data_IF_544794682915
#
_entry.id   IF_544794682915
#
_cell.length_a   1.000
_cell.length_b   1.000
_cell.length_c   1.000
_cell.angle_alpha   90.00
_cell.angle_beta   90.00
_cell.angle_gamma   90.00
#
_symmetry.space_group_name_H-M   'P 1'
#
loop_
_entity.id
_entity.type
_entity.pdbx_description
1 polymer ?
#
# COMPACT_ATOMS: atom_id res chain seq x y z
N UNK A 1 -9.77 -10.30 -18.34
CA UNK A 1 -8.61 -11.69 -18.54
C UNK A 1 -7.61 -10.81 -19.78
N UNK A 2 -6.33 -11.56 -19.45
CA UNK A 2 -5.27 -11.48 -20.16
C UNK A 2 -4.83 -13.21 -19.67
N UNK A 3 -4.92 -13.57 -20.73
CA UNK A 3 -3.99 -14.79 -20.35
C UNK A 3 -2.58 -14.53 -21.25
N UNK A 4 -1.21 -14.50 -20.57
CA UNK A 4 -0.15 -14.95 -21.27
C UNK A 4 -0.12 -16.75 -21.33
N UNK A 5 -0.39 -16.94 -22.57
CA UNK A 5 -0.09 -18.34 -23.06
C UNK A 5 1.46 -18.54 -22.92
N UNK A 6 1.54 -19.34 -21.59
CA UNK A 6 2.89 -20.30 -21.84
C UNK A 6 2.41 -21.23 -21.94
N UNK A 7 2.97 -22.62 -22.85
CA UNK A 7 2.97 -23.65 -23.53
C UNK A 7 2.88 -24.61 -21.86
N UNK A 8 1.74 -25.51 -21.90
CA UNK A 8 1.49 -26.37 -21.09
C UNK A 8 1.39 -26.00 -19.41
N UNK A 9 0.10 -25.56 -19.40
CA UNK A 9 -0.54 -25.63 -17.87
C UNK A 9 -0.90 -24.55 -17.98
N UNK A 10 -3.02 -24.24 -17.60
CA UNK A 10 -3.36 -23.68 -17.27
C UNK A 10 -3.42 -23.51 -15.71
N UNK A 11 -2.46 -22.94 -15.41
CA UNK A 11 -2.50 -21.62 -13.97
C UNK A 11 -4.10 -21.04 -13.75
N UNK A 12 -4.25 -21.54 -13.25
CA UNK A 12 -5.92 -21.35 -12.61
C UNK A 12 -5.46 -20.28 -11.31
N UNK A 13 -5.13 -18.99 -11.37
CA UNK A 13 -4.87 -18.17 -10.36
C UNK A 13 -6.58 -18.27 -9.32
N UNK A 14 -5.95 -19.00 -8.53
CA UNK A 14 -7.13 -18.82 -7.18
C UNK A 14 -6.47 -18.00 -6.45
N UNK A 15 -7.62 -16.39 -6.29
CA UNK A 15 -7.47 -15.36 -5.96
C UNK A 15 -6.83 -15.84 -4.02
N UNK A 16 -5.63 -15.77 -3.88
CA UNK A 16 -5.24 -15.72 -2.42
C UNK A 16 -4.61 -13.99 -2.60
N UNK A 17 -5.32 -13.47 -2.48
CA UNK A 17 -4.78 -11.76 -2.48
C UNK A 17 -4.41 -11.79 -1.25
N UNK A 18 -4.56 -12.86 -0.09
CA UNK A 18 -3.82 -12.52 0.85
C UNK A 18 -2.07 -12.76 1.20
N UNK A 19 -1.38 -11.54 1.09
CA UNK A 19 -0.13 -11.03 1.05
C UNK A 19 0.11 -10.08 1.89
N UNK A 20 0.65 -10.44 2.95
CA UNK A 20 0.94 -9.76 4.16
C UNK A 20 2.29 -8.87 3.97
N UNK A 21 1.92 -7.38 4.44
CA UNK A 21 3.68 -6.89 4.62
C UNK A 21 4.39 -6.81 5.64
N UNK A 22 5.51 -7.30 5.15
CA UNK A 22 6.73 -7.54 6.19
C UNK A 22 6.80 -6.72 7.45
N UNK A 23 6.85 -6.77 8.36
CA UNK A 23 7.11 -5.29 9.25
C UNK A 23 8.39 -4.64 9.09
N UNK A 24 9.40 -4.83 8.06
CA UNK A 24 10.27 -4.17 7.52
C UNK A 24 9.76 -3.61 6.61
N UNK A 25 8.68 -3.23 5.70
CA UNK A 25 8.38 -2.71 4.63
C UNK A 25 7.98 -1.18 5.03
N UNK A 26 7.32 -1.38 6.17
CA UNK A 26 7.09 -0.66 7.46
C UNK A 26 7.76 0.46 7.77
N UNK A 27 9.16 -0.23 8.39
CA UNK A 27 9.89 0.37 9.21
C UNK A 27 11.14 1.16 7.71
N UNK A 28 11.28 0.91 6.90
CA UNK A 28 12.06 1.47 5.43
C UNK A 28 10.80 3.17 5.31
N UNK A 29 9.94 3.19 6.09
CA UNK A 29 9.56 4.25 5.60
C UNK A 29 8.91 4.84 6.93
N UNK A 30 9.02 4.55 8.56
CA UNK A 30 9.16 5.32 9.47
C UNK A 30 9.18 6.38 9.63
N UNK A 31 10.26 7.24 9.28
CA UNK A 31 10.75 8.31 9.16
C UNK A 31 9.83 9.69 8.32
N UNK A 32 8.56 8.84 7.38
CA UNK A 32 7.45 9.77 6.93
C UNK A 32 5.97 9.16 7.50
N UNK A 33 5.94 8.06 8.23
CA UNK A 33 5.24 7.80 8.83
C UNK A 33 4.37 8.97 10.14
N UNK A 34 3.14 9.39 10.16
CA UNK A 34 2.28 10.75 10.37
C UNK A 34 2.14 10.08 11.83
N UNK A 35 2.87 9.97 12.76
CA UNK A 35 2.98 9.27 14.06
C UNK A 35 1.69 9.72 15.22
N UNK A 36 1.62 11.34 15.23
CA UNK A 36 1.10 11.77 15.60
C UNK A 36 -0.97 12.20 14.90
N UNK A 37 -1.10 11.91 13.64
CA UNK A 37 -2.24 11.48 13.41
C UNK A 37 -3.10 10.02 13.55
N UNK A 38 -4.10 10.29 13.56
CA UNK A 38 -5.15 9.35 13.25
C UNK A 38 -5.31 7.97 11.88
N UNK A 39 -4.18 7.59 11.68
CA UNK A 39 -4.27 6.92 10.85
C UNK A 39 -5.02 5.58 10.55
N UNK A 40 -5.69 5.53 9.28
CA UNK A 40 -6.12 4.45 8.63
C UNK A 40 -5.53 3.54 7.65
N UNK A 41 -5.94 2.06 7.96
CA UNK A 41 -5.17 1.14 7.51
C UNK A 41 -6.29 0.23 6.81
N UNK A 42 -7.32 0.31 5.76
CA UNK A 42 -8.65 -0.17 5.89
C UNK A 42 -8.31 -1.33 5.30
N UNK A 43 -7.18 -2.07 4.69
CA UNK A 43 -7.44 -3.33 4.50
C UNK A 43 -6.47 -4.19 5.75
N UNK A 44 -7.72 -5.16 5.97
CA UNK A 44 -7.41 -6.06 7.62
C UNK A 44 -6.25 -6.97 6.81
N UNK A 45 -6.32 -7.56 5.99
CA UNK A 45 -5.51 -8.81 5.65
C UNK A 45 -5.71 -9.99 6.98
N UNK A 46 -4.71 -10.31 7.63
CA UNK A 46 -4.02 -10.80 8.58
C UNK A 46 -4.15 -10.01 9.91
N UNK A 47 -4.44 -8.91 9.85
CA UNK A 47 -4.49 -7.97 11.23
C UNK A 47 -2.69 -7.80 11.85
N UNK A 48 -2.25 -7.59 10.84
CA UNK A 48 -0.47 -7.58 11.49
C UNK A 48 -0.22 -6.00 11.21
N UNK A 49 -0.84 -5.56 10.22
CA UNK A 49 0.04 -4.28 9.88
C UNK A 49 -0.46 -3.06 10.37
N UNK A 50 -1.15 -3.28 11.18
CA UNK A 50 -2.29 -2.54 12.13
C UNK A 50 -0.98 -2.05 13.62
N UNK A 51 -0.55 -3.84 13.82
CA UNK A 51 0.30 -3.97 15.03
C UNK A 51 1.80 -3.23 14.57
N UNK A 52 2.28 -3.77 13.36
CA UNK A 52 3.60 -3.02 13.26
C UNK A 52 3.07 -1.38 12.85
N UNK A 53 2.43 -0.77 12.82
CA UNK A 53 2.57 0.74 12.95
C UNK A 53 2.16 0.97 14.51
N UNK A 54 1.61 0.31 15.28
CA UNK A 54 1.82 0.49 16.34
C UNK A 54 3.55 0.32 16.85
N UNK A 55 3.26 -0.15 16.79
CA UNK A 55 5.33 -0.64 17.51
C UNK A 55 5.48 0.31 16.83
N UNK A 56 6.08 1.03 15.67
CA UNK A 56 6.78 2.20 15.31
C UNK A 56 6.25 3.23 15.73
N UNK A 57 5.68 3.54 16.78
CA UNK A 57 5.00 4.50 17.30
C UNK A 57 3.98 5.14 16.61
N UNK A 58 3.11 4.45 15.66
CA UNK A 58 1.88 5.42 15.32
C UNK A 58 0.68 5.10 16.69
N UNK A 59 0.54 6.18 16.90
CA UNK A 59 -0.35 6.20 18.66
C UNK A 59 -1.79 6.06 18.57
N UNK A 60 -2.22 6.39 17.10
CA UNK A 60 -3.66 6.41 16.23
C UNK A 60 -3.78 5.47 15.32
N UNK A 61 -4.47 4.52 15.27
CA UNK A 61 -4.21 3.41 14.33
C UNK A 61 -5.82 2.59 14.16
N UNK A 62 -6.44 2.97 13.29
CA UNK A 62 -7.64 2.41 12.95
C UNK A 62 -7.25 1.78 11.80
N UNK A 63 -7.48 -0.48 12.56
CA UNK A 63 -7.05 -1.54 11.74
C UNK A 63 -8.03 -2.28 11.59
N UNK A 64 -9.45 -2.23 11.56
CA UNK A 64 -10.31 -3.13 11.66
C UNK A 64 -10.80 -4.09 10.85
N UNK A 65 -11.42 -5.64 10.40
CA UNK A 65 -11.84 -6.19 9.60
C UNK A 65 -13.27 -5.52 9.21
N UNK A 66 -13.39 -4.43 8.33
CA UNK A 66 -14.70 -3.48 8.04
C UNK A 66 -13.95 -3.00 6.17
N UNK A 67 -15.48 -3.09 5.75
CA UNK A 67 -15.14 -2.52 4.20
C UNK A 67 -15.12 -1.40 4.36
N UNK A 68 -13.42 -0.90 3.36
CA UNK A 68 -13.66 0.32 2.77
C UNK A 68 -14.08 1.41 2.51
N UNK A 69 -14.80 0.52 1.88
CA UNK A 69 -16.25 1.27 0.25
C UNK A 69 -17.16 2.10 1.68
N UNK A 70 -17.76 1.16 2.35
CA UNK A 70 -19.10 1.20 3.36
C UNK A 70 -19.08 1.86 4.67
N UNK A 71 -17.70 1.84 5.37
CA UNK A 71 -18.05 2.47 6.50
C UNK A 71 -17.39 4.16 6.59
N UNK A 72 -17.67 4.47 8.00
CA UNK A 72 -17.77 6.04 8.13
C UNK A 72 -16.70 6.40 8.79
N UNK A 73 -15.72 5.90 9.24
CA UNK A 73 -14.56 6.28 10.11
C UNK A 73 -13.99 7.92 9.88
N UNK A 74 -13.79 8.16 10.96
CA UNK A 74 -13.04 9.48 11.03
C UNK A 74 -11.86 9.38 11.03
N UNK A 75 -10.86 9.62 10.10
CA UNK A 75 -9.40 9.09 10.15
C UNK A 75 -8.31 10.86 9.60
N UNK A 76 -7.66 11.04 9.95
CA UNK A 76 -6.56 12.19 9.27
C UNK A 76 -5.53 11.65 7.99
N UNK A 77 -5.57 10.40 7.77
CA UNK A 77 -4.26 9.95 6.60
C UNK A 77 -4.26 8.36 6.34
N UNK A 78 -4.53 8.13 5.69
CA UNK A 78 -4.08 6.59 5.17
C UNK A 78 -2.69 5.97 4.65
N UNK A 79 -2.43 5.04 5.67
CA UNK A 79 -1.24 4.56 5.22
C UNK A 79 -1.53 3.15 5.04
N UNK A 80 -1.06 2.09 4.02
CA UNK A 80 -1.86 0.92 3.56
C UNK A 80 -1.02 0.35 2.65
N UNK A 81 -1.21 -1.16 2.41
CA UNK A 81 -1.14 -1.94 1.37
C UNK A 81 -2.05 -2.60 0.64
N UNK A 82 -2.91 -1.65 -0.10
CA UNK A 82 -4.23 -2.25 -0.64
C UNK A 82 -4.41 -3.09 -1.74
N UNK A 83 -5.17 -3.96 -1.41
CA UNK A 83 -5.39 -5.45 -2.72
C UNK A 83 -5.31 -4.89 -4.21
N UNK A 84 -4.34 -5.44 -5.10
CA UNK A 84 -3.70 -4.79 -6.18
C UNK A 84 -5.11 -5.22 -7.04
N UNK A 85 -5.98 -6.20 -7.11
CA UNK A 85 -7.08 -6.55 -7.69
C UNK A 85 -7.84 -5.05 -7.46
N UNK A 86 -8.00 -4.60 -6.58
CA UNK A 86 -9.34 -3.41 -7.06
C UNK A 86 -8.54 -2.23 -6.79
N UNK A 87 -7.05 -1.72 -7.44
CA UNK A 87 -7.02 0.00 -7.19
C UNK A 87 -7.66 0.81 -8.13
N UNK A 88 -7.96 0.53 -9.33
CA UNK A 88 -8.74 1.71 -10.03
C UNK A 88 -10.07 1.98 -9.17
N UNK A 89 -10.92 0.89 -8.30
CA UNK A 89 -11.59 1.42 -7.50
C UNK A 89 -11.46 2.28 -6.64
N UNK A 90 -10.21 1.68 -5.36
CA UNK A 90 -9.59 2.31 -4.61
C UNK A 90 -9.21 4.20 -4.84
N UNK A 91 -8.42 4.13 -6.15
CA UNK A 91 -7.90 5.44 -6.37
C UNK A 91 -9.42 6.58 -6.64
N UNK A 92 -10.32 5.62 -7.44
CA UNK A 92 -11.62 6.62 -7.34
C UNK A 92 -11.94 7.04 -6.25
N UNK A 93 -12.04 6.24 -5.20
CA UNK A 93 -12.48 6.98 -3.75
C UNK A 93 -11.56 7.47 -3.37
N UNK A 94 -10.38 7.43 -3.24
CA UNK A 94 -9.06 8.52 -2.90
C UNK A 94 -9.11 9.89 -3.24
N UNK A 95 -9.43 9.97 -4.81
CA UNK A 95 -10.05 11.00 -5.46
C UNK A 95 -10.90 11.71 -4.60
N UNK A 96 -11.90 10.80 -4.49
CA UNK A 96 -13.11 11.54 -4.05
C UNK A 96 -12.96 12.23 -2.27
N UNK A 97 -12.18 11.45 -1.80
CA UNK A 97 -11.82 11.78 -0.45
C UNK A 97 -10.82 12.88 -0.31
N UNK A 98 -10.01 13.11 -1.06
CA UNK A 98 -8.59 14.25 -1.19
C UNK A 98 -8.17 13.80 -0.05
N UNK A 99 -7.96 13.05 0.90
CA UNK A 99 -6.95 12.61 2.20
C UNK A 99 -5.57 12.18 1.43
N UNK A 100 -4.98 13.22 2.90
CA UNK A 100 -3.26 12.38 2.54
C UNK A 100 -3.16 10.90 2.63
N UNK A 101 -2.12 10.14 1.96
CA UNK A 101 -2.26 8.46 2.24
C UNK A 101 -0.66 8.32 1.67
N UNK A 102 -0.26 7.32 2.26
CA UNK A 102 0.95 6.52 2.04
C UNK A 102 0.51 4.86 1.37
N UNK A 103 0.73 5.15 -0.01
CA UNK A 103 -0.01 3.10 -0.34
C UNK A 103 1.25 2.77 -1.14
N UNK A 104 1.54 1.42 -0.55
CA UNK A 104 2.42 0.30 -0.94
C UNK A 104 1.63 -0.53 -2.16
N UNK A 105 2.80 -0.02 -3.24
CA UNK A 105 1.95 -0.25 -4.69
C UNK A 105 2.88 -0.96 -5.50
N UNK A 106 2.68 -1.51 -6.37
CA UNK A 106 3.46 -2.10 -7.79
C UNK A 106 4.09 -0.90 -7.87
N UNK A 107 5.41 -0.79 -8.12
CA UNK A 107 5.77 0.10 -9.76
C UNK A 107 5.41 0.68 -10.80
N UNK A 108 4.14 -0.67 -11.17
CA UNK A 108 3.56 -0.24 -12.72
C UNK A 108 2.36 0.37 -12.42
N UNK A 109 2.30 0.90 -11.16
CA UNK A 109 0.76 2.23 -10.87
C UNK A 109 0.84 3.03 -11.57
N UNK A 110 2.30 3.34 -11.67
CA UNK A 110 2.67 5.16 -12.36
C UNK A 110 2.23 5.02 -13.78
N UNK A 111 2.21 4.36 -14.09
CA UNK A 111 1.98 3.75 -16.22
C UNK A 111 0.44 3.93 -16.09
N UNK A 112 -0.49 3.92 -15.14
CA UNK A 112 -1.82 3.40 -15.48
C UNK A 112 -2.61 4.88 -15.25
N UNK A 113 -3.69 4.77 -16.25
CA UNK A 113 -4.97 6.15 -16.34
C UNK A 113 -5.11 6.52 -15.29
N UNK A 114 -5.77 5.81 -14.33
CA UNK A 114 -6.25 6.24 -12.81
C UNK A 114 -5.63 6.52 -11.79
N UNK A 115 -4.40 6.36 -12.13
CA UNK A 115 -2.83 7.28 -11.75
C UNK A 115 -2.44 8.93 -11.96
N UNK A 116 -3.55 8.86 -13.06
CA UNK A 116 -2.82 10.53 -13.97
C UNK A 116 -3.08 11.64 -12.92
N UNK A 117 -4.83 11.46 -12.28
CA UNK A 117 -5.08 12.06 -10.93
C UNK A 117 -4.36 13.34 -10.17
N UNK A 118 -3.32 11.83 -9.50
CA UNK A 118 -2.35 11.99 -8.57
C UNK A 118 -0.81 11.95 -9.37
N UNK A 119 -0.94 12.58 -10.56
CA UNK A 119 0.78 11.61 -11.04
C UNK A 119 1.13 13.33 -10.90
N UNK A 120 0.93 14.06 -10.72
CA UNK A 120 1.63 15.45 -10.56
C UNK A 120 1.49 15.82 -8.80
N UNK A 121 0.86 15.60 -7.88
CA UNK A 121 0.36 15.31 -7.10
C UNK A 121 1.15 14.18 -5.72
N UNK A 122 1.52 13.49 -5.66
CA UNK A 122 2.21 12.50 -5.37
C UNK A 122 3.87 12.56 -5.69
N UNK A 123 4.88 12.33 -4.32
CA UNK A 123 6.07 11.89 -4.62
C UNK A 123 6.16 10.07 -4.10
N UNK A 124 6.93 9.79 -4.63
CA UNK A 124 7.39 8.02 -4.89
C UNK A 124 8.40 8.15 -3.66
N UNK A 125 8.56 6.71 -2.86
CA UNK A 125 9.35 6.17 -1.72
C UNK A 125 9.80 5.38 -2.55
N UNK A 126 11.00 4.87 -2.73
CA UNK A 126 11.91 3.70 -3.45
C UNK A 126 12.18 2.84 -1.54
N UNK A 127 11.92 1.62 -1.50
CA UNK A 127 12.08 1.07 -0.44
C UNK A 127 13.57 0.30 -1.50
N UNK A 128 15.19 0.26 -0.37
CA UNK A 128 16.16 -0.47 -0.73
C UNK A 128 16.15 -1.43 -1.01
N UNK A 129 15.30 -2.36 -1.01
CA UNK A 129 15.28 -3.66 -1.59
C UNK A 129 13.65 -4.09 -1.91
N UNK A 130 13.87 -5.03 -2.51
CA UNK A 130 12.52 -5.91 -3.22
C UNK A 130 11.58 -6.25 -1.87
N UNK A 131 10.42 -5.69 -1.96
CA UNK A 131 9.56 -6.01 -0.82
C UNK A 131 9.20 -7.43 -0.55
N UNK A 132 9.46 -8.80 -0.23
CA UNK A 132 9.03 -9.85 0.27
C UNK A 132 7.90 -10.00 1.05
N UNK A 133 6.58 -9.97 0.19
CA UNK A 133 5.57 -10.75 1.12
C UNK A 133 5.19 -11.71 1.80
N UNK A 134 4.42 -11.92 3.45
CA UNK A 134 4.61 -13.06 3.72
C UNK A 134 2.84 -13.37 3.42
N UNK A 135 2.77 -14.99 3.18
CA UNK A 135 1.94 -15.91 3.47
C UNK A 135 2.17 -16.85 4.76
N UNK A 136 0.99 -16.92 5.59
CA UNK A 136 0.66 -17.53 6.72
C UNK A 136 2.52 -17.52 7.21
N UNK A 137 2.33 -16.19 7.63
CA UNK A 137 3.48 -15.68 8.52
C UNK A 137 4.89 -16.49 7.53
N UNK A 138 4.76 -16.73 6.58
CA UNK A 138 6.05 -17.18 5.93
C UNK A 138 6.37 -16.45 5.15
N UNK A 139 7.83 -15.87 5.09
CA UNK A 139 8.11 -14.88 3.47
C UNK A 139 8.38 -15.51 2.91
N UNK A 140 7.04 -14.65 0.91
CA UNK A 140 8.09 -15.79 0.23
C UNK A 140 9.20 -15.61 -0.32
N UNK A 141 9.58 -16.98 -1.15
CA UNK A 141 11.22 -16.89 -1.58
C UNK A 141 11.38 -16.24 -2.34
N UNK A 142 10.63 -15.41 -3.19
CA UNK A 142 10.46 -14.51 -4.09
C UNK A 142 9.76 -13.77 -4.87
N UNK A 143 9.23 -12.80 -4.60
CA UNK A 143 8.32 -11.47 -4.73
C UNK A 143 8.99 -11.59 -6.28
N UNK A 144 7.86 -11.40 -7.41
CA UNK A 144 8.13 -11.03 -8.65
C UNK A 144 8.18 -9.45 -9.39
N UNK A 145 7.37 -9.01 -8.08
CA UNK A 145 7.76 -7.54 -8.87
C UNK A 145 8.02 -6.56 -7.84
N UNK A 146 8.05 -5.31 -8.13
CA UNK A 146 8.52 -4.09 -7.44
C UNK A 146 7.96 -3.14 -7.14
N UNK A 147 7.97 -2.94 -5.80
CA UNK A 147 6.69 -2.35 -5.37
C UNK A 147 7.41 -0.50 -4.61
N UNK A 148 6.70 0.24 -4.37
CA UNK A 148 7.34 1.70 -4.01
C UNK A 148 6.07 2.39 -3.01
N UNK A 149 6.24 3.26 -2.37
CA UNK A 149 5.26 3.90 -1.82
C UNK A 149 5.11 5.12 -2.38
N UNK A 150 3.52 5.23 -2.62
CA UNK A 150 3.06 6.73 -3.31
C UNK A 150 2.56 7.55 -2.31
N UNK A 151 3.29 8.39 -2.17
CA UNK A 151 3.25 9.31 -1.23
C UNK A 151 1.87 10.60 -1.75
N UNK A 152 0.74 10.83 -0.82
CA UNK A 152 -0.02 12.25 -1.29
C UNK A 152 -0.40 13.25 0.14
N UNK A 153 0.20 13.95 -0.37
CA UNK A 153 0.27 15.14 1.10
C UNK A 153 0.69 14.80 2.13
N UNK A 154 1.88 14.40 2.26
CA UNK A 154 2.72 13.73 3.47
C UNK A 154 3.49 14.36 3.66
N UNK A 155 3.98 15.31 4.62
CA UNK A 155 5.18 15.45 5.74
C UNK A 155 6.46 15.06 5.04
N UNK A 156 7.42 16.10 4.83
CA UNK A 156 8.66 15.75 4.33
C UNK A 156 8.45 14.89 2.85
N UNK A 157 7.36 14.84 2.40
CA UNK A 157 7.72 14.31 0.59
C UNK A 157 6.92 15.36 -0.22
N UNK A 158 7.76 15.93 -1.16
CA UNK A 158 7.49 16.79 -1.96
C UNK A 158 6.77 16.32 -3.29
N UNK A 159 5.29 16.77 -3.83
CA UNK A 159 5.16 16.33 -5.22
C UNK A 159 6.12 16.13 -6.27
N UNK A 160 6.20 15.16 -6.60
CA UNK A 160 6.71 15.06 -8.09
C UNK A 160 8.42 14.30 -7.44
N UNK A 161 8.71 13.92 -5.90
CA UNK A 161 9.83 13.77 -5.60
C UNK A 161 10.05 12.19 -5.24
N UNK A 162 11.16 11.75 -5.71
CA UNK A 162 11.30 10.55 -5.64
C UNK A 162 12.66 10.39 -4.36
N UNK A 163 12.21 9.59 -3.47
CA UNK A 163 12.98 9.43 -2.42
C UNK A 163 13.73 8.13 -2.32
N UNK A 164 15.14 7.53 -2.70
CA UNK A 164 15.45 6.32 -2.33
C UNK A 164 16.15 6.41 -0.82
N UNK A 165 15.44 5.25 -0.13
CA UNK A 165 16.14 5.07 1.06
C UNK A 165 17.41 3.96 1.09
N UNK A 166 18.07 4.26 1.89
CA UNK A 166 19.46 3.73 1.73
C UNK A 166 19.30 2.33 2.80
#
# INVERSE_FOLDING_TARGET
MVSLALRGKSMTFKGEDDYNTPKSAWECISLYLPKNKIIYEPFYSNGSSGRYLRELGCINVIHDNVDFFTNSYSYDVIVSNPPFSHKQRIFKELERLDKPFILLLPVSVITKQFYRYFSNKCGLIIPPNRIQFEKNNVPLSRCWFDCIFVCYKIDGVREREIIYIE
#
